data_IF_591377799498
#
_entry.id   IF_591377799498
#
_cell.length_a   1.000
_cell.length_b   1.000
_cell.length_c   1.000
_cell.angle_alpha   90.00
_cell.angle_beta   90.00
_cell.angle_gamma   90.00
#
_symmetry.space_group_name_H-M   'P 1'
#
loop_
_entity.id
_entity.type
_entity.pdbx_description
1 polymer ?
#
# COMPACT_ATOMS: atom_id res chain seq x y z
N UNK A 1 60.30 -15.27 -43.66
CA UNK A 1 58.84 -16.35 -43.48
C UNK A 1 59.04 -16.00 -42.30
N UNK A 2 59.35 -15.64 -41.37
CA UNK A 2 58.87 -15.85 -39.67
C UNK A 2 57.51 -14.17 -39.79
N UNK A 3 57.82 -13.11 -40.21
CA UNK A 3 56.89 -12.58 -40.55
C UNK A 3 55.70 -12.68 -41.09
N UNK A 4 55.65 -13.51 -42.01
CA UNK A 4 54.67 -13.83 -42.42
C UNK A 4 53.41 -14.74 -41.76
N UNK A 5 54.00 -15.77 -40.41
CA UNK A 5 53.61 -16.90 -39.55
C UNK A 5 52.98 -16.02 -38.81
N UNK A 6 53.73 -14.31 -38.09
CA UNK A 6 53.05 -13.81 -37.25
C UNK A 6 51.62 -13.58 -37.76
N UNK A 7 51.89 -12.57 -38.82
CA UNK A 7 50.40 -11.92 -39.49
C UNK A 7 49.06 -12.98 -39.29
N UNK A 8 49.72 -14.54 -39.56
CA UNK A 8 48.86 -15.31 -39.83
C UNK A 8 47.80 -16.00 -38.26
N UNK A 9 49.11 -16.40 -37.54
CA UNK A 9 48.58 -16.31 -36.46
C UNK A 9 48.14 -15.24 -35.81
N UNK A 10 47.86 -13.72 -35.70
CA UNK A 10 47.50 -12.77 -35.36
C UNK A 10 45.92 -12.78 -36.10
N UNK A 11 46.10 -13.23 -37.38
CA UNK A 11 44.42 -13.41 -38.05
C UNK A 11 43.99 -14.03 -36.76
N UNK A 12 44.33 -15.09 -36.85
CA UNK A 12 43.32 -16.63 -36.04
C UNK A 12 43.23 -15.99 -34.89
N UNK A 13 44.21 -15.52 -33.70
CA UNK A 13 43.52 -14.95 -32.60
C UNK A 13 42.28 -14.04 -32.61
N UNK A 14 42.95 -12.98 -33.63
CA UNK A 14 41.54 -12.00 -34.13
C UNK A 14 39.77 -12.57 -34.24
N UNK A 15 39.78 -13.99 -35.43
CA UNK A 15 39.09 -14.36 -35.69
C UNK A 15 38.03 -14.93 -34.46
N UNK A 16 39.28 -15.63 -33.64
CA UNK A 16 38.52 -16.52 -32.41
C UNK A 16 37.79 -15.42 -31.46
N UNK A 17 38.65 -14.39 -30.92
CA UNK A 17 38.52 -13.28 -30.45
C UNK A 17 36.96 -12.80 -31.00
N UNK A 18 36.72 -12.00 -32.17
CA UNK A 18 35.32 -12.13 -32.75
C UNK A 18 34.20 -13.05 -32.57
N UNK A 19 34.48 -14.42 -33.12
CA UNK A 19 33.70 -15.77 -32.46
C UNK A 19 32.83 -15.55 -31.03
N UNK A 20 33.99 -15.51 -30.28
CA UNK A 20 33.61 -15.57 -28.60
C UNK A 20 32.68 -14.49 -28.46
N UNK A 21 32.88 -12.55 -29.38
CA UNK A 21 32.13 -12.23 -29.06
C UNK A 21 30.86 -11.99 -29.15
N UNK A 22 30.73 -12.91 -30.53
CA UNK A 22 29.04 -13.04 -31.28
C UNK A 22 29.11 -14.00 -30.41
N UNK A 23 29.35 -15.25 -30.34
CA UNK A 23 28.58 -16.03 -28.72
C UNK A 23 28.06 -15.08 -27.96
N UNK A 24 28.89 -14.31 -26.81
CA UNK A 24 28.57 -13.65 -25.98
C UNK A 24 27.31 -12.72 -26.26
N UNK A 25 27.23 -12.36 -26.89
CA UNK A 25 25.87 -11.24 -27.76
C UNK A 25 24.91 -12.28 -28.12
N UNK A 26 25.29 -13.28 -28.83
CA UNK A 26 24.04 -14.23 -28.76
C UNK A 26 23.37 -14.52 -27.09
N UNK A 27 24.24 -15.00 -26.66
CA UNK A 27 23.73 -15.99 -25.15
C UNK A 27 23.11 -14.35 -24.68
N UNK A 28 23.44 -13.18 -24.44
CA UNK A 28 22.63 -12.42 -24.42
C UNK A 28 21.03 -11.52 -24.75
N UNK A 29 21.24 -11.92 -26.22
CA UNK A 29 19.75 -11.78 -26.50
C UNK A 29 18.81 -13.18 -26.09
N UNK A 30 19.13 -14.54 -26.17
CA UNK A 30 18.75 -15.35 -25.70
C UNK A 30 18.25 -15.43 -23.70
N UNK A 31 19.45 -14.89 -23.26
CA UNK A 31 19.05 -14.80 -21.90
C UNK A 31 17.57 -13.16 -21.85
N UNK A 32 17.67 -12.37 -22.56
CA UNK A 32 16.72 -11.19 -22.47
C UNK A 32 15.55 -11.17 -22.96
N UNK A 33 14.99 -12.33 -24.60
CA UNK A 33 13.94 -13.13 -24.97
C UNK A 33 13.35 -14.14 -23.50
N UNK A 34 14.17 -14.86 -22.70
CA UNK A 34 13.57 -15.67 -21.92
C UNK A 34 13.53 -15.25 -20.85
N UNK A 35 13.51 -13.25 -20.39
CA UNK A 35 13.27 -13.16 -19.28
C UNK A 35 12.38 -12.06 -20.07
N UNK A 36 12.13 -11.61 -21.13
CA UNK A 36 11.07 -11.17 -21.40
C UNK A 36 9.31 -12.15 -21.60
N UNK A 37 9.64 -13.39 -22.38
CA UNK A 37 8.54 -14.30 -22.24
C UNK A 37 8.16 -14.37 -20.41
N UNK A 38 9.38 -14.67 -19.70
CA UNK A 38 9.21 -15.12 -18.16
C UNK A 38 8.31 -13.54 -17.53
N UNK A 39 8.19 -12.79 -17.92
CA UNK A 39 7.41 -11.12 -17.47
C UNK A 39 6.16 -11.33 -17.83
N UNK A 40 6.29 -11.54 -19.12
CA UNK A 40 4.98 -11.80 -19.89
C UNK A 40 4.12 -13.00 -19.40
N UNK A 41 4.39 -14.53 -19.03
CA UNK A 41 3.74 -15.03 -18.31
C UNK A 41 3.45 -14.43 -16.50
N UNK A 42 4.33 -13.97 -16.02
CA UNK A 42 3.77 -13.51 -14.41
C UNK A 42 2.59 -12.57 -14.65
N UNK A 43 3.27 -11.40 -15.71
CA UNK A 43 2.21 -10.49 -16.07
C UNK A 43 0.55 -11.50 -16.09
N UNK A 44 0.48 -11.71 -17.06
CA UNK A 44 -0.72 -12.58 -17.47
C UNK A 44 -1.20 -13.04 -16.49
N UNK A 45 -0.53 -14.04 -14.92
CA UNK A 45 -1.24 -14.81 -14.37
C UNK A 45 -1.92 -14.00 -12.96
N UNK A 46 -1.16 -12.83 -13.11
CA UNK A 46 -1.25 -11.61 -11.91
C UNK A 46 -2.47 -10.94 -12.25
N UNK A 47 -2.86 -10.75 -13.76
CA UNK A 47 -3.80 -10.15 -14.31
C UNK A 47 -5.06 -10.94 -13.90
N UNK A 48 -5.02 -12.31 -14.52
CA UNK A 48 -6.00 -13.59 -14.09
C UNK A 48 -6.36 -13.91 -12.21
N UNK A 49 -5.30 -13.24 -11.51
CA UNK A 49 -5.58 -13.61 -9.89
C UNK A 49 -6.16 -11.78 -9.64
N UNK A 50 -5.63 -11.21 -10.37
CA UNK A 50 -6.20 -9.82 -9.79
C UNK A 50 -7.80 -9.64 -10.41
N UNK A 51 -8.04 -10.05 -11.81
CA UNK A 51 -10.11 -10.33 -12.04
C UNK A 51 -10.24 -10.96 -11.12
N UNK A 52 -9.85 -11.95 -10.77
CA UNK A 52 -10.34 -12.85 -9.44
C UNK A 52 -11.16 -12.44 -8.27
N UNK A 53 -9.87 -11.68 -7.81
CA UNK A 53 -9.68 -11.19 -6.47
C UNK A 53 -10.87 -9.77 -6.51
N UNK A 54 -10.78 -9.22 -7.70
CA UNK A 54 -11.88 -8.27 -8.03
C UNK A 54 -13.17 -8.61 -7.75
N UNK A 55 -13.54 -9.75 -8.92
CA UNK A 55 -14.55 -10.44 -8.69
C UNK A 55 -15.25 -10.74 -7.47
N UNK A 56 -14.58 -11.16 -6.92
CA UNK A 56 -14.66 -11.62 -5.18
C UNK A 56 -15.01 -10.52 -4.09
N UNK A 57 -14.21 -9.44 -4.36
CA UNK A 57 -14.01 -8.05 -3.82
C UNK A 57 -15.50 -7.47 -3.77
N UNK A 58 -16.27 -7.21 -5.45
CA UNK A 58 -17.14 -6.90 -5.65
C UNK A 58 -18.60 -7.97 -5.25
N UNK A 59 -18.66 -8.87 -4.81
CA UNK A 59 -19.42 -9.42 -4.41
C UNK A 59 -19.58 -9.24 -3.10
N UNK A 60 -18.98 -9.02 -2.27
CA UNK A 60 -18.34 -8.85 -0.74
C UNK A 60 -18.95 -7.50 -0.74
N UNK A 61 -19.01 -6.18 -1.54
CA UNK A 61 -19.19 -4.88 -1.73
C UNK A 61 -20.68 -4.71 -2.06
N UNK A 62 -21.16 -5.80 -2.43
CA UNK A 62 -22.56 -5.42 -3.09
C UNK A 62 -23.58 -6.24 -2.00
N UNK A 63 -23.01 -7.29 -1.37
CA UNK A 63 -23.52 -7.78 0.09
C UNK A 63 -23.54 -7.24 0.68
N UNK A 64 -22.07 -6.18 1.37
CA UNK A 64 -22.16 -5.51 2.38
C UNK A 64 -23.21 -3.78 1.78
N UNK A 65 -23.27 -3.60 1.04
CA UNK A 65 -24.26 -2.55 0.40
C UNK A 65 -25.85 -2.69 0.50
N UNK A 66 -26.41 -3.56 0.15
CA UNK A 66 -27.75 -4.45 0.36
C UNK A 66 -27.96 -4.26 1.80
N UNK A 67 -27.18 -4.84 2.46
CA UNK A 67 -27.49 -4.96 4.51
C UNK A 67 -27.56 -3.48 4.62
N UNK A 68 -26.18 -2.66 4.43
CA UNK A 68 -26.41 -1.17 4.76
C UNK A 68 -27.88 -0.18 4.60
N UNK A 69 -28.40 -0.81 3.09
CA UNK A 69 -29.02 -0.37 2.74
C UNK A 69 -30.78 -0.62 3.49
N UNK A 70 -30.71 -1.76 3.22
CA UNK A 70 -31.78 -2.25 4.54
C UNK A 70 -31.82 -2.06 5.67
N UNK A 71 -30.48 -1.79 6.68
CA UNK A 71 -30.42 -1.12 7.55
C UNK A 71 -30.62 0.19 7.48
N UNK A 72 -30.50 1.47 6.55
CA UNK A 72 -30.66 2.79 6.50
C UNK A 72 -32.27 2.68 6.37
N UNK A 73 -32.74 1.92 5.56
CA UNK A 73 -33.99 2.12 5.27
C UNK A 73 -35.22 1.78 6.69
N UNK A 74 -34.74 1.21 7.74
CA UNK A 74 -35.40 1.22 8.31
C UNK A 74 -34.89 1.84 9.41
N UNK A 75 -33.74 2.75 9.43
CA UNK A 75 -33.75 3.85 10.67
C UNK A 75 -34.92 5.12 10.14
N UNK A 76 -35.25 5.37 9.00
CA UNK A 76 -35.95 6.02 8.90
C UNK A 76 -37.37 5.96 8.85
N UNK A 77 -37.91 5.09 9.34
CA UNK A 77 -39.26 4.25 9.69
C UNK A 77 -39.77 4.10 11.15
N UNK A 78 -38.22 4.33 12.34
CA UNK A 78 -38.06 4.52 13.20
C UNK A 78 -38.69 5.97 13.87
N UNK A 79 -40.08 5.76 14.71
CA UNK A 79 -41.19 6.77 14.08
C UNK A 79 -40.93 8.11 15.14
N UNK A 80 -40.88 9.35 15.12
CA UNK A 80 -40.74 10.07 15.49
C UNK A 80 -41.93 10.12 16.63
N UNK A 81 -41.76 8.78 17.77
CA UNK A 81 -42.86 8.79 18.75
C UNK A 81 -41.91 8.52 20.08
N UNK A 82 -40.47 9.10 20.31
CA UNK A 82 -40.25 9.51 21.42
C UNK A 82 -40.66 10.51 21.70
N UNK A 83 -41.27 11.08 22.78
CA UNK A 83 -41.06 12.23 23.15
C UNK A 83 -39.99 12.64 23.73
N UNK A 84 -39.03 13.80 23.76
CA UNK A 84 -37.83 14.26 24.05
C UNK A 84 -38.15 13.98 25.58
N UNK A 85 -37.58 13.11 26.40
CA UNK A 85 -37.36 12.74 27.75
C UNK A 85 -36.97 14.34 28.83
N UNK A 86 -38.44 14.81 29.23
CA UNK A 86 -37.57 16.15 30.03
C UNK A 86 -37.21 15.66 31.65
N UNK A 87 -36.37 14.59 31.39
CA UNK A 87 -35.33 14.32 32.92
C UNK A 87 -34.54 15.86 32.91
N UNK A 88 -34.83 16.59 33.55
CA UNK A 88 -34.25 17.62 34.63
C UNK A 88 -32.97 16.98 34.63
N UNK A 89 -31.86 17.38 34.51
CA UNK A 89 -30.61 17.22 34.59
C UNK A 89 -30.66 18.11 36.07
N UNK A 90 -30.51 17.34 37.04
CA UNK A 90 -30.38 18.43 38.41
C UNK A 90 -28.82 18.68 38.57
N UNK A 91 -28.78 20.03 38.24
CA UNK A 91 -27.54 20.88 38.60
C UNK A 91 -27.36 20.21 39.95
N UNK A 92 -26.29 19.44 40.42
CA UNK A 92 -25.72 19.21 41.80
C UNK A 92 -24.65 20.55 41.60
N UNK A 93 -25.07 21.30 42.69
CA UNK A 93 -24.35 22.47 42.93
C UNK A 93 -23.16 21.72 43.27
N UNK A 94 -21.95 22.09 42.48
CA UNK A 94 -20.85 22.06 42.89
C UNK A 94 -20.18 22.92 43.57
N UNK A 95 -19.85 22.41 45.15
CA UNK A 95 -18.98 22.97 45.95
C UNK A 95 -17.71 23.69 45.78
N UNK A 96 -17.56 24.72 45.11
CA UNK A 96 -16.43 25.54 44.78
C UNK A 96 -15.34 25.55 45.63
N UNK A 97 -14.20 24.41 45.64
CA UNK A 97 -13.41 24.07 46.64
C UNK A 97 -12.59 25.01 46.07
N UNK A 98 -11.95 26.29 46.69
CA UNK A 98 -11.01 26.58 46.08
C UNK A 98 -10.21 25.97 45.54
N UNK A 99 -9.88 26.11 43.95
CA UNK A 99 -8.68 25.42 43.28
C UNK A 99 -7.59 26.62 43.28
N UNK A 100 -6.90 26.25 44.56
CA UNK A 100 -5.08 26.89 44.38
C UNK A 100 -5.01 26.76 42.85
N UNK A 101 -4.76 28.10 41.94
CA UNK A 101 -3.99 27.98 40.52
C UNK A 101 -3.22 26.69 39.99
N UNK A 102 -4.21 25.82 39.08
CA UNK A 102 -3.00 24.86 38.69
C UNK A 102 -1.88 25.29 37.60
N UNK A 103 -0.86 24.85 38.02
CA UNK A 103 0.04 25.14 37.24
C UNK A 103 -0.12 25.02 35.36
N UNK A 104 0.73 26.03 34.65
CA UNK A 104 0.11 26.24 33.28
C UNK A 104 0.54 24.70 32.93
N UNK A 105 -0.76 24.03 31.79
CA UNK A 105 -0.50 23.01 31.25
C UNK A 105 0.69 23.04 29.98
N UNK A 106 1.07 22.06 30.28
CA UNK A 106 2.38 21.89 29.80
C UNK A 106 2.30 21.89 27.90
N UNK A 107 3.28 22.49 27.06
CA UNK A 107 2.90 22.49 25.68
C UNK A 107 2.41 21.72 24.63
N UNK A 108 1.55 21.18 24.03
CA UNK A 108 1.61 20.23 23.13
C UNK A 108 2.97 19.55 22.86
N UNK A 109 2.61 17.92 22.78
CA UNK A 109 3.73 17.72 22.39
C UNK A 109 4.02 17.90 20.48
N UNK A 110 4.66 18.22 19.48
CA UNK A 110 4.43 18.18 18.36
C UNK A 110 5.87 17.46 18.27
N UNK A 111 5.15 16.54 16.70
CA UNK A 111 6.41 15.61 15.69
C UNK A 111 6.64 16.85 15.14
N UNK A 112 7.92 16.26 14.73
CA UNK A 112 9.35 17.04 13.56
C UNK A 112 8.67 17.83 12.20
N UNK A 113 7.30 17.48 11.88
CA UNK A 113 6.25 18.03 11.01
C UNK A 113 5.51 18.96 11.91
N UNK A 114 5.27 19.74 12.63
CA UNK A 114 4.85 20.45 13.60
C UNK A 114 3.43 19.84 13.65
N UNK A 115 2.55 18.93 13.42
CA UNK A 115 1.50 17.99 14.23
C UNK A 115 1.75 17.67 15.35
N UNK A 116 0.00 18.00 16.01
CA UNK A 116 0.11 17.50 17.51
C UNK A 116 0.30 16.04 17.54
N UNK A 117 0.68 15.31 18.90
CA UNK A 117 1.04 13.69 19.02
C UNK A 117 0.14 13.50 20.19
N UNK A 118 -0.98 12.99 19.69
CA UNK A 118 -2.10 12.45 20.39
C UNK A 118 -2.05 11.33 20.99
N UNK A 119 -1.49 10.82 21.99
CA UNK A 119 -1.13 9.51 22.48
C UNK A 119 -2.71 9.05 22.80
N UNK A 120 -3.03 7.68 22.41
CA UNK A 120 -4.22 7.34 22.53
C UNK A 120 -4.18 6.74 24.14
N UNK A 121 -5.56 6.69 24.86
CA UNK A 121 -5.67 6.45 26.32
C UNK A 121 -5.20 5.42 26.73
N UNK A 122 -4.83 4.17 26.03
CA UNK A 122 -3.94 2.70 26.06
C UNK A 122 -2.45 3.10 26.56
N UNK A 123 -2.52 4.15 26.00
CA UNK A 123 -0.86 4.26 25.55
C UNK A 123 -0.29 5.29 26.74
N UNK A 124 -1.62 6.17 27.62
CA UNK A 124 -1.53 6.86 28.29
C UNK A 124 -0.95 6.82 29.67
#
# INVERSE_FOLDING_TARGET
EESQIQKAQTKEIKAAAQLYKLQIAEQKRVAREAAKENRERMKAEKAAQTAEHARIKQAQNEAQNTEKALQLSQKGKRKASSKPSTQKRRKVAREVVEVEEPAPAPPPRTSRRGRNINLPKKFK
#
